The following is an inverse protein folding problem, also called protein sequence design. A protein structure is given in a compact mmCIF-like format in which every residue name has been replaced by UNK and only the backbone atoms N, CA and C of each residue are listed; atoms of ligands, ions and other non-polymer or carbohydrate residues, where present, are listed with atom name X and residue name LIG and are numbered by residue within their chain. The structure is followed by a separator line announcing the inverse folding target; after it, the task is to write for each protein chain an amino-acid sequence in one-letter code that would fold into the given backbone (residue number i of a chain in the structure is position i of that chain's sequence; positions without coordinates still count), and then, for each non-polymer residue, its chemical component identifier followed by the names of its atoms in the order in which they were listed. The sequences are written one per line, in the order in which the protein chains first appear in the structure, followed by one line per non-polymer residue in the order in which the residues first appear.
data_IF_366243958820
#
_entry.id   IF_366243958820
#
_cell.length_a   1.000
_cell.length_b   1.000
_cell.length_c   1.000
_cell.angle_alpha   90.00
_cell.angle_beta   90.00
_cell.angle_gamma   90.00
#
_symmetry.space_group_name_H-M   'P 1'
#
loop_
_entity.id
_entity.type
_entity.pdbx_description
1 polymer ?
#
# COMPACT_ATOMS: atom_id res chain seq x y z
N UNK A 1 -32.86 -14.76 -69.37
CA UNK A 1 -32.00 -15.24 -68.53
C UNK A 1 -32.22 -16.85 -68.94
N UNK A 2 -30.94 -17.55 -69.40
CA UNK A 2 -31.14 -18.68 -69.98
C UNK A 2 -30.90 -19.95 -68.47
N UNK A 3 -31.53 -20.49 -68.71
CA UNK A 3 -31.29 -21.93 -67.37
C UNK A 3 -30.03 -21.76 -66.86
N UNK A 4 -29.61 -22.22 -67.65
CA UNK A 4 -27.66 -22.46 -66.77
C UNK A 4 -27.29 -20.69 -66.24
N UNK A 5 -27.78 -20.07 -66.56
CA UNK A 5 -27.15 -18.88 -66.53
C UNK A 5 -27.21 -18.46 -64.79
N UNK A 6 -28.70 -18.70 -64.42
CA UNK A 6 -29.07 -18.99 -63.02
C UNK A 6 -28.23 -20.04 -62.23
N UNK A 7 -28.46 -21.13 -62.39
CA UNK A 7 -27.37 -22.15 -62.01
C UNK A 7 -25.96 -21.49 -61.47
N UNK A 8 -25.20 -20.84 -62.77
CA UNK A 8 -24.11 -20.56 -62.72
C UNK A 8 -24.19 -19.33 -61.38
N UNK A 9 -24.86 -18.46 -61.49
CA UNK A 9 -25.31 -17.58 -60.26
C UNK A 9 -25.10 -17.94 -58.85
N UNK A 10 -26.22 -19.10 -58.87
CA UNK A 10 -26.56 -19.83 -57.72
C UNK A 10 -25.14 -20.36 -57.47
N UNK A 11 -23.95 -21.14 -57.71
CA UNK A 11 -22.41 -21.86 -57.93
C UNK A 11 -21.46 -20.62 -57.73
N UNK A 12 -21.96 -19.50 -57.87
CA UNK A 12 -20.90 -18.45 -57.64
C UNK A 12 -21.36 -17.61 -56.34
N UNK A 13 -22.15 -17.46 -55.98
CA UNK A 13 -23.40 -17.49 -54.65
C UNK A 13 -22.45 -18.02 -53.67
N UNK A 14 -22.23 -19.59 -53.90
CA UNK A 14 -22.58 -20.08 -52.58
C UNK A 14 -20.38 -20.59 -52.75
N UNK A 15 -20.34 -20.01 -53.57
CA UNK A 15 -18.82 -20.34 -53.59
C UNK A 15 -18.17 -18.96 -53.06
N UNK A 16 -18.70 -17.77 -53.15
CA UNK A 16 -18.53 -17.14 -52.28
C UNK A 16 -18.69 -16.42 -51.14
N UNK A 17 -20.00 -16.88 -50.63
CA UNK A 17 -20.87 -17.08 -49.09
C UNK A 17 -19.40 -18.05 -48.49
N UNK A 18 -18.54 -19.33 -49.03
CA UNK A 18 -17.88 -20.03 -48.60
C UNK A 18 -16.60 -19.58 -48.26
N UNK A 19 -16.21 -18.53 -49.30
CA UNK A 19 -14.95 -17.68 -48.82
C UNK A 19 -15.48 -16.81 -48.00
N UNK A 20 -16.03 -16.23 -47.55
CA UNK A 20 -16.66 -15.00 -46.52
C UNK A 20 -16.61 -15.90 -45.77
N UNK A 21 -17.39 -17.05 -45.50
CA UNK A 21 -17.38 -17.55 -44.25
C UNK A 21 -15.84 -18.38 -43.68
N UNK A 22 -15.00 -18.53 -44.78
CA UNK A 22 -13.45 -19.19 -44.24
C UNK A 22 -12.99 -17.38 -43.87
N UNK A 23 -12.99 -16.69 -44.63
CA UNK A 23 -12.71 -15.20 -43.89
C UNK A 23 -13.04 -15.33 -42.78
N UNK A 24 -14.22 -14.82 -42.75
CA UNK A 24 -15.03 -14.67 -41.09
C UNK A 24 -14.01 -15.61 -40.01
N UNK A 25 -14.39 -16.67 -39.99
CA UNK A 25 -13.12 -17.62 -39.68
C UNK A 25 -11.83 -16.99 -39.34
N UNK A 26 -11.32 -16.88 -40.21
CA UNK A 26 -9.63 -16.86 -39.99
C UNK A 26 -9.48 -14.75 -39.18
N UNK A 27 -10.69 -14.57 -39.15
CA UNK A 27 -10.85 -12.81 -39.38
C UNK A 27 -11.03 -12.53 -38.05
N UNK A 28 -12.06 -13.53 -37.60
CA UNK A 28 -13.07 -13.08 -36.59
C UNK A 28 -12.11 -13.44 -35.18
N UNK A 29 -11.06 -14.12 -34.95
CA UNK A 29 -10.27 -14.08 -33.65
C UNK A 29 -9.23 -13.40 -33.40
N UNK A 30 -9.26 -12.89 -34.70
CA UNK A 30 -7.62 -11.43 -34.82
C UNK A 30 -9.15 -9.92 -34.06
N UNK A 31 -10.22 -9.57 -34.25
CA UNK A 31 -10.48 -8.62 -34.08
C UNK A 31 -11.13 -9.00 -32.79
N UNK A 32 -11.58 -10.27 -31.90
CA UNK A 32 -11.50 -10.71 -30.69
C UNK A 32 -10.60 -10.94 -29.50
N UNK A 33 -9.28 -9.90 -29.64
CA UNK A 33 -8.16 -10.35 -28.88
C UNK A 33 -8.39 -10.13 -27.43
N UNK A 34 -8.68 -10.51 -26.78
CA UNK A 34 -8.76 -9.97 -24.90
C UNK A 34 -7.57 -8.84 -24.99
N UNK A 35 -8.04 -7.64 -24.15
CA UNK A 35 -6.99 -6.45 -24.02
C UNK A 35 -6.09 -7.34 -23.03
N UNK A 36 -4.44 -6.74 -23.64
CA UNK A 36 -3.18 -7.75 -22.27
C UNK A 36 -2.73 -6.42 -22.13
N UNK A 37 -2.88 -6.29 -21.01
CA UNK A 37 -1.83 -5.15 -19.90
C UNK A 37 -0.47 -4.97 -20.48
N UNK A 38 -0.08 -5.56 -21.49
CA UNK A 38 1.68 -5.67 -21.26
C UNK A 38 2.52 -5.72 -22.77
N UNK A 39 1.06 -5.18 -23.98
CA UNK A 39 1.74 -5.28 -25.04
C UNK A 39 1.70 -4.07 -25.78
N UNK A 40 2.26 -2.98 -24.99
CA UNK A 40 2.51 -1.81 -25.86
C UNK A 40 1.53 -0.99 -26.45
N UNK A 41 0.31 -1.64 -26.55
CA UNK A 41 -0.43 -0.68 -26.98
C UNK A 41 -2.19 -0.81 -26.44
N UNK A 42 -2.55 0.38 -26.38
CA UNK A 42 -3.49 0.97 -26.14
C UNK A 42 -4.87 0.25 -26.45
N UNK A 43 -5.53 -0.64 -25.89
CA UNK A 43 -6.62 -1.38 -26.25
C UNK A 43 -7.66 -1.94 -25.05
N UNK A 44 -8.80 -2.69 -26.01
CA UNK A 44 -10.33 -2.54 -24.87
C UNK A 44 -10.49 -1.62 -24.43
N UNK A 45 -10.40 -1.30 -23.25
CA UNK A 45 -11.36 -0.71 -22.09
C UNK A 45 -9.98 0.29 -21.11
N UNK A 46 -8.66 0.08 -21.83
CA UNK A 46 -7.35 0.65 -21.03
C UNK A 46 -7.82 2.40 -21.72
N UNK A 47 -7.30 3.04 -19.92
CA UNK A 47 -7.30 4.41 -20.33
C UNK A 47 -6.02 4.98 -20.94
N UNK A 48 -4.90 4.36 -20.52
CA UNK A 48 -3.53 4.51 -21.06
C UNK A 48 -3.13 3.25 -22.00
N UNK A 49 -1.60 3.34 -22.64
CA UNK A 49 -0.71 2.00 -23.15
C UNK A 49 -0.62 1.20 -21.68
N UNK A 50 -1.04 -0.10 -21.62
CA UNK A 50 -0.70 -1.05 -20.54
C UNK A 50 -1.73 -0.40 -19.42
N UNK A 51 -2.24 0.30 -19.14
CA UNK A 51 -2.77 0.95 -18.11
C UNK A 51 -4.26 1.03 -17.77
N UNK A 52 -4.35 1.27 -16.73
CA UNK A 52 -6.42 1.78 -16.61
C UNK A 52 -7.44 0.88 -17.04
N UNK A 53 -8.64 0.49 -16.41
CA UNK A 53 -9.62 -0.08 -17.27
C UNK A 53 -9.56 -1.52 -16.53
N UNK A 54 -9.56 -2.15 -17.41
CA UNK A 54 -9.43 -3.74 -16.90
C UNK A 54 -8.17 -4.32 -16.41
N UNK A 55 -6.99 -3.22 -16.76
CA UNK A 55 -5.39 -3.19 -16.27
C UNK A 55 -5.31 -3.05 -14.98
N UNK A 56 -4.41 -4.14 -14.38
CA UNK A 56 -4.38 -3.84 -12.59
C UNK A 56 -3.32 -2.93 -12.69
N UNK A 57 -2.56 -2.33 -13.02
CA UNK A 57 -1.68 -1.18 -13.37
C UNK A 57 -2.46 0.23 -13.35
N UNK A 58 -2.32 1.26 -12.22
CA UNK A 58 -3.13 2.56 -12.34
C UNK A 58 -2.09 3.17 -13.40
N UNK A 59 -2.40 4.18 -14.26
CA UNK A 59 -1.83 5.13 -15.41
C UNK A 59 -1.36 5.98 -14.33
N UNK A 60 0.08 6.66 -14.54
CA UNK A 60 0.70 7.28 -13.49
C UNK A 60 -0.01 8.96 -13.70
N UNK A 61 -0.41 9.10 -14.87
CA UNK A 61 -1.36 10.65 -14.69
C UNK A 61 -2.94 10.62 -13.96
N UNK A 62 -3.34 9.19 -13.71
CA UNK A 62 -4.71 9.30 -13.10
C UNK A 62 -4.33 9.11 -11.59
N UNK A 63 -3.09 9.14 -10.88
CA UNK A 63 -2.71 8.97 -9.31
C UNK A 63 -1.86 10.02 -8.93
N UNK A 64 -2.12 10.60 -7.54
CA UNK A 64 -1.65 11.33 -6.82
C UNK A 64 -0.27 11.57 -6.31
N UNK A 65 0.35 12.38 -6.30
CA UNK A 65 1.61 12.02 -5.53
C UNK A 65 1.51 11.57 -3.94
N UNK A 66 2.10 10.93 -3.11
CA UNK A 66 2.04 10.24 -1.94
C UNK A 66 2.98 12.14 -1.10
N UNK A 67 1.63 11.94 0.05
CA UNK A 67 2.23 13.65 0.77
C UNK A 67 3.31 12.74 1.91
N UNK A 68 4.12 13.26 1.82
CA UNK A 68 5.04 13.19 3.22
C UNK A 68 4.90 14.11 4.42
N UNK A 69 3.94 13.91 5.41
CA UNK A 69 3.17 15.01 6.07
C UNK A 69 4.54 15.25 7.36
N UNK A 70 5.43 14.41 7.58
CA UNK A 70 6.36 14.76 8.58
C UNK A 70 7.52 13.48 8.88
N UNK A 71 8.42 13.05 8.73
CA UNK A 71 9.21 12.39 9.25
C UNK A 71 10.69 12.83 10.47
N UNK A 72 10.33 11.96 11.48
CA UNK A 72 11.50 12.02 12.97
C UNK A 72 11.86 10.97 12.95
N UNK A 73 13.05 11.03 14.06
CA UNK A 73 13.82 9.89 15.09
C UNK A 73 13.27 10.10 16.51
N UNK A 74 12.90 9.08 16.97
CA UNK A 74 12.55 8.61 18.51
C UNK A 74 13.59 8.18 18.82
N UNK A 75 13.69 8.45 20.23
CA UNK A 75 14.98 7.73 21.11
C UNK A 75 14.42 6.61 21.52
N UNK A 76 15.23 5.26 21.50
CA UNK A 76 14.63 4.30 22.51
C UNK A 76 15.22 3.97 23.56
N UNK A 77 16.93 4.02 23.50
CA UNK A 77 18.08 3.79 24.81
C UNK A 77 19.14 4.80 24.12
N UNK A 78 20.06 5.16 24.79
CA UNK A 78 21.66 5.69 24.31
C UNK A 78 21.87 5.18 22.90
N UNK A 79 21.84 6.14 22.16
CA UNK A 79 22.70 5.27 20.86
C UNK A 79 21.39 4.76 20.20
N UNK A 80 20.53 4.12 20.57
CA UNK A 80 19.59 3.50 19.50
C UNK A 80 18.35 4.31 19.24
N UNK A 81 17.46 4.61 18.05
CA UNK A 81 16.60 5.34 17.85
C UNK A 81 15.26 4.41 17.00
N UNK A 82 14.22 5.30 16.88
CA UNK A 82 13.17 4.42 16.11
C UNK A 82 13.14 5.17 15.00
N UNK A 83 13.00 5.52 13.73
CA UNK A 83 12.32 6.29 12.80
C UNK A 83 11.26 6.13 11.99
N UNK A 84 9.92 7.15 12.12
CA UNK A 84 8.92 7.29 11.38
C UNK A 84 8.55 8.45 10.66
N UNK A 85 7.94 7.79 9.41
CA UNK A 85 7.48 8.68 8.46
C UNK A 85 6.04 8.58 8.33
N UNK A 86 5.46 10.02 8.61
CA UNK A 86 3.99 9.65 8.39
C UNK A 86 3.30 10.32 7.17
N UNK A 87 2.69 9.71 6.52
CA UNK A 87 2.43 9.78 5.14
C UNK A 87 0.78 9.66 4.59
N UNK A 88 0.38 10.48 3.55
CA UNK A 88 -0.86 10.26 3.08
C UNK A 88 -1.34 9.85 1.59
N UNK A 89 -1.71 8.59 1.03
CA UNK A 89 -2.26 8.29 0.39
C UNK A 89 -3.01 9.20 -0.01
N UNK A 90 -3.38 9.99 -1.04
CA UNK A 90 -4.48 10.73 -1.69
C UNK A 90 -5.33 9.82 -2.51
N UNK A 91 -4.92 8.89 -3.14
CA UNK A 91 -5.52 7.97 -4.04
C UNK A 91 -6.59 6.93 -3.66
N UNK A 92 -8.00 7.11 -3.81
CA UNK A 92 -8.77 5.72 -3.35
C UNK A 92 -8.63 4.51 -3.18
N UNK A 93 -8.67 4.53 -4.61
CA UNK A 93 -8.77 2.77 -4.96
C UNK A 93 -7.37 2.34 -5.50
N UNK A 94 -5.80 2.85 -5.30
CA UNK A 94 -4.87 2.71 -5.85
C UNK A 94 -3.61 2.31 -4.25
N UNK A 95 -3.05 1.23 -4.71
CA UNK A 95 -1.82 1.29 -3.28
C UNK A 95 -0.69 0.79 -4.18
N UNK A 96 0.37 0.54 -3.49
CA UNK A 96 1.63 -0.42 -3.77
C UNK A 96 2.33 -1.78 -3.26
N UNK A 97 2.19 -2.56 -3.87
CA UNK A 97 2.68 -4.20 -3.21
C UNK A 97 3.88 -3.78 -2.76
N UNK A 98 4.86 -2.94 -3.68
CA UNK A 98 6.44 -2.79 -3.04
C UNK A 98 6.71 -1.50 -3.53
N UNK A 99 7.65 -0.58 -2.56
CA UNK A 99 8.18 0.36 -3.24
C UNK A 99 9.53 0.28 -1.51
N UNK A 100 10.58 0.93 -2.30
CA UNK A 100 12.07 1.27 -1.73
C UNK A 100 12.12 2.10 -1.45
N UNK A 101 12.65 2.59 -0.01
CA UNK A 101 13.07 3.75 0.59
C UNK A 101 13.80 4.14 1.35
N UNK A 102 14.46 5.07 1.74
CA UNK A 102 15.20 5.49 2.34
C UNK A 102 14.87 6.61 3.24
N UNK A 103 15.48 6.53 4.87
CA UNK A 103 15.84 7.44 5.46
C UNK A 103 17.12 7.94 5.45
N UNK A 104 16.72 9.61 5.79
CA UNK A 104 18.84 10.10 6.16
C UNK A 104 18.83 10.81 7.38
N UNK A 105 19.69 10.46 8.64
CA UNK A 105 20.11 11.34 9.34
C UNK A 105 20.91 12.77 9.25
N UNK A 106 20.55 13.87 10.27
CA UNK A 106 21.58 14.68 10.51
C UNK A 106 21.47 15.40 12.08
N UNK A 107 22.66 15.94 12.23
CA UNK A 107 22.38 16.68 13.86
C UNK A 107 22.07 18.01 13.44
N UNK A 108 22.20 18.53 14.76
CA UNK A 108 21.98 20.07 14.63
C UNK A 108 22.69 20.70 14.03
N UNK A 109 23.99 20.37 13.36
CA UNK A 109 24.67 20.92 12.66
C UNK A 109 24.43 21.12 11.71
N UNK A 110 23.68 20.12 10.71
CA UNK A 110 23.55 19.85 9.44
C UNK A 110 24.35 18.45 9.00
N UNK A 111 25.14 17.89 9.71
CA UNK A 111 25.90 17.37 9.63
C UNK A 111 25.52 16.15 9.52
N UNK A 112 25.55 14.58 8.48
CA UNK A 112 24.85 13.72 8.11
C UNK A 112 25.94 12.52 8.77
N UNK A 113 24.55 11.79 9.57
CA UNK A 113 24.88 10.88 10.62
C UNK A 113 24.84 9.15 9.49
N UNK A 114 23.88 9.45 9.03
CA UNK A 114 24.00 8.01 8.07
C UNK A 114 22.55 7.89 7.53
N UNK A 115 22.23 6.70 7.08
CA UNK A 115 20.83 6.56 6.49
C UNK A 115 20.51 5.16 6.82
N UNK A 116 19.23 4.68 6.47
CA UNK A 116 18.25 3.14 6.50
C UNK A 116 17.81 3.40 5.17
N UNK A 117 17.82 2.45 4.65
CA UNK A 117 17.15 1.58 3.50
C UNK A 117 16.04 0.60 3.78
N UNK A 118 15.04 0.64 3.23
CA UNK A 118 14.02 -0.20 3.84
C UNK A 118 12.78 -0.55 2.14
N UNK A 119 12.07 -1.26 2.44
CA UNK A 119 10.83 -1.72 1.53
C UNK A 119 9.82 -1.37 2.16
N UNK A 120 8.45 -1.24 1.49
CA UNK A 120 7.20 -0.73 2.57
C UNK A 120 6.51 -1.12 1.44
N UNK A 121 5.67 -1.61 1.99
CA UNK A 121 3.64 -1.14 0.54
C UNK A 121 3.28 -0.28 0.89
N UNK A 122 2.17 0.30 0.32
CA UNK A 122 1.38 1.55 0.19
C UNK A 122 0.20 1.39 0.41
N UNK A 123 -0.93 1.86 1.68
CA UNK A 123 -2.36 0.86 1.55
C UNK A 123 -3.19 1.74 0.55
N UNK A 124 -3.99 1.38 0.16
CA UNK A 124 -4.87 2.17 -0.81
C UNK A 124 -5.78 3.38 0.24
N UNK A 125 -5.84 4.59 0.01
CA UNK A 125 -6.36 5.70 0.61
C UNK A 125 -5.34 6.05 1.88
N UNK A 126 -5.72 6.95 2.37
CA UNK A 126 -5.35 7.55 3.91
C UNK A 126 -4.16 7.56 4.51
N UNK A 127 -3.57 8.21 5.71
CA UNK A 127 -2.73 8.10 6.29
C UNK A 127 -2.52 6.88 6.80
N UNK A 128 -0.77 7.05 6.52
CA UNK A 128 -0.32 5.24 7.14
C UNK A 128 1.38 6.03 7.71
N UNK A 129 1.86 5.07 7.93
CA UNK A 129 3.21 5.07 8.68
C UNK A 129 4.32 4.22 7.92
N UNK A 130 5.44 4.40 7.57
CA UNK A 130 6.74 3.76 7.63
C UNK A 130 7.47 3.89 9.00
N UNK A 131 7.82 2.71 9.60
CA UNK A 131 8.77 2.71 10.35
C UNK A 131 9.41 1.83 10.60
N UNK A 132 10.63 2.42 10.93
CA UNK A 132 12.24 1.60 10.82
C UNK A 132 12.91 1.86 12.52
N UNK A 133 13.06 0.08 12.79
CA UNK A 133 13.67 0.21 14.22
C UNK A 133 14.82 0.23 14.35
N UNK A 134 15.19 0.20 15.68
CA UNK A 134 16.36 0.18 16.24
C UNK A 134 18.16 0.41 15.54
N UNK A 135 17.72 1.58 15.12
CA UNK A 135 18.79 2.49 14.21
C UNK A 135 19.78 2.95 14.92
N UNK A 136 21.25 2.15 14.96
CA UNK A 136 22.14 2.71 15.56
C UNK A 136 22.78 3.97 15.12
N UNK A 137 22.88 4.73 16.28
CA UNK A 137 23.46 6.47 15.53
C UNK A 137 25.09 6.82 16.53
N UNK A 138 25.33 5.55 17.00
CA UNK A 138 26.46 5.89 18.08
C UNK A 138 26.22 7.30 19.06
N UNK A 139 27.34 7.75 18.97
CA UNK A 139 27.00 8.96 20.14
C UNK A 139 26.14 10.24 19.46
N UNK A 140 25.71 9.57 18.13
CA UNK A 140 25.17 11.04 17.63
C UNK A 140 23.72 10.88 17.71
N UNK A 141 23.22 12.57 17.54
CA UNK A 141 21.36 12.50 18.15
C UNK A 141 20.87 13.16 16.90
N UNK A 142 20.14 12.81 16.02
CA UNK A 142 19.58 12.77 14.92
C UNK A 142 18.41 13.51 15.29
N UNK A 143 18.79 14.79 14.83
CA UNK A 143 17.61 16.10 14.70
C UNK A 143 17.28 16.37 13.44
N UNK A 144 17.13 16.44 12.14
CA UNK A 144 16.72 16.25 10.97
C UNK A 144 16.75 14.40 10.85
N UNK A 145 15.00 14.45 10.40
CA UNK A 145 15.17 13.15 9.77
C UNK A 145 14.17 13.37 8.52
N UNK A 146 14.62 12.57 7.36
CA UNK A 146 14.16 13.14 5.60
C UNK A 146 14.36 11.82 5.41
N UNK A 147 12.90 11.52 4.79
CA UNK A 147 12.25 10.10 4.11
C UNK A 147 11.88 10.87 2.29
N UNK A 148 12.35 9.78 1.59
CA UNK A 148 12.35 9.75 0.40
C UNK A 148 12.07 8.17 -0.22
N UNK A 149 11.41 8.06 -1.20
CA UNK A 149 11.35 6.88 -2.15
C UNK A 149 11.99 6.81 -2.88
N UNK A 150 13.35 5.75 -3.24
CA UNK A 150 14.25 5.62 -3.73
C UNK A 150 13.97 4.88 -5.49
N UNK A 151 12.69 4.96 -5.37
CA UNK A 151 12.24 4.18 -6.55
C UNK A 151 11.34 4.87 -7.25
N UNK A 152 10.48 4.68 -8.28
CA UNK A 152 9.17 5.12 -8.81
C UNK A 152 8.08 4.20 -8.71
N UNK A 153 6.99 4.87 -8.34
CA UNK A 153 5.65 4.02 -7.29
C UNK A 153 5.34 3.27 -8.74
N UNK A 154 5.09 1.71 -8.46
CA UNK A 154 4.42 0.88 -9.11
C UNK A 154 2.80 0.96 -8.67
N UNK A 155 1.73 1.66 -8.99
CA UNK A 155 0.68 2.20 -8.64
C UNK A 155 -0.27 0.99 -9.31
N UNK A 156 -1.08 0.23 -8.59
CA UNK A 156 -1.84 -1.39 -8.66
C UNK A 156 -3.39 -1.11 -8.39
N UNK A 157 -3.80 -0.88 -8.88
CA UNK A 157 -5.36 -0.93 -8.78
C UNK A 157 -6.22 -1.82 -8.02
N UNK A 158 -6.95 -1.60 -6.68
CA UNK A 158 -7.65 -2.16 -6.12
C UNK A 158 -9.06 -2.19 -5.94
N UNK A 159 -10.14 -3.13 -6.08
CA UNK A 159 -11.26 -2.91 -6.11
C UNK A 159 -12.06 -2.70 -5.12
N UNK A 160 -13.40 -1.26 -5.16
CA UNK A 160 -13.56 -0.95 -3.76
C UNK A 160 -14.21 -2.05 -2.86
N UNK A 161 -14.65 -2.66 -3.69
CA UNK A 161 -15.57 -3.45 -2.63
C UNK A 161 -14.19 -4.43 -1.95
N UNK A 162 -13.20 -4.85 -2.17
CA UNK A 162 -11.70 -5.38 -1.20
C UNK A 162 -11.73 -4.47 -0.27
N UNK A 163 -11.39 -3.03 -0.35
CA UNK A 163 -11.13 -2.13 0.29
C UNK A 163 -12.54 -1.84 1.49
N UNK A 164 -13.50 -1.84 0.56
CA UNK A 164 -14.44 -1.67 2.17
C UNK A 164 -14.79 -2.82 2.70
N UNK A 165 -14.57 -4.16 2.38
CA UNK A 165 -14.94 -5.43 3.08
C UNK A 165 -13.15 -5.62 4.04
N UNK A 166 -12.06 -5.24 3.52
CA UNK A 166 -11.00 -5.63 4.73
C UNK A 166 -11.39 -4.24 5.33
N UNK A 167 -11.44 -4.37 6.76
CA UNK A 167 -11.47 -3.09 7.52
C UNK A 167 -10.97 -3.66 8.94
N UNK A 168 -9.81 -3.52 9.20
CA UNK A 168 -8.97 -3.40 10.82
C UNK A 168 -9.72 -2.46 11.48
N UNK A 169 -10.25 -2.48 12.83
CA UNK A 169 -10.58 -1.84 13.68
C UNK A 169 -9.21 -1.84 15.06
N UNK A 170 -9.45 -0.59 15.87
CA UNK A 170 -8.53 -0.59 16.95
C UNK A 170 -9.28 0.01 18.07
N UNK A 171 -9.58 -1.01 19.46
CA UNK A 171 -10.09 -0.11 20.43
C UNK A 171 -9.61 -0.50 21.87
N UNK A 172 -10.13 -0.12 22.76
CA UNK A 172 -9.50 -0.97 24.23
C UNK A 172 -8.08 -0.15 24.16
N UNK A 173 -8.05 0.77 23.85
CA UNK A 173 -6.64 1.55 24.04
C UNK A 173 -6.37 2.24 25.42
N UNK A 174 -5.01 1.84 26.35
CA UNK A 174 -4.63 1.92 27.44
C UNK A 174 -3.05 2.11 27.73
N UNK A 175 -2.88 2.97 28.07
CA UNK A 175 -1.34 3.70 28.49
C UNK A 175 -0.96 3.41 29.71
N UNK A 176 -0.32 2.77 30.72
CA UNK A 176 0.25 2.46 31.85
C UNK A 176 1.59 2.79 32.32
N UNK A 177 2.00 2.94 33.09
CA UNK A 177 3.51 3.29 33.59
C UNK A 177 4.04 4.49 32.92
N UNK A 178 3.29 5.30 32.80
CA UNK A 178 4.36 6.41 31.92
C UNK A 178 5.61 6.98 32.69
N UNK A 179 5.72 7.05 33.60
CA UNK A 179 6.56 7.94 34.50
C UNK A 179 8.00 6.48 34.79
N UNK A 180 7.65 5.36 34.17
CA UNK A 180 8.79 4.36 34.72
C UNK A 180 8.80 3.46 33.32
N UNK A 181 8.23 2.33 32.99
CA UNK A 181 8.06 1.76 31.87
C UNK A 181 6.87 1.69 31.28
N UNK A 182 6.87 2.52 30.16
CA UNK A 182 5.86 2.71 29.34
C UNK A 182 4.80 1.69 28.96
N UNK A 183 3.84 0.70 28.97
CA UNK A 183 2.99 0.04 28.32
C UNK A 183 1.58 0.21 27.78
N UNK A 184 2.11 0.28 26.55
CA UNK A 184 0.40 0.29 25.47
C UNK A 184 -0.13 -0.84 25.51
N UNK A 185 -1.66 -0.93 25.72
CA UNK A 185 -2.18 -2.07 25.23
C UNK A 185 -3.02 -1.42 24.13
N UNK A 186 -3.55 -1.91 23.02
CA UNK A 186 -4.62 -1.86 22.74
C UNK A 186 -5.39 -3.33 21.88
N UNK A 187 -6.77 -3.70 21.37
CA UNK A 187 -6.96 -4.92 20.51
C UNK A 187 -7.53 -4.15 19.21
N UNK A 188 -6.98 -5.42 18.56
CA UNK A 188 -6.54 -4.75 17.09
C UNK A 188 -7.93 -5.84 16.42
N UNK A 189 -9.02 -5.84 15.82
CA UNK A 189 -10.43 -6.63 15.63
C UNK A 189 -10.00 -6.50 13.91
N UNK A 190 -10.15 -7.81 13.07
CA UNK A 190 -10.40 -7.54 11.70
C UNK A 190 -12.04 -8.31 11.59
N UNK A 191 -12.84 -6.84 11.19
CA UNK A 191 -14.22 -6.96 11.11
C UNK A 191 -14.56 -7.74 9.86
N UNK A 192 -13.75 -8.27 9.13
CA UNK A 192 -14.11 -8.55 7.42
C UNK A 192 -13.47 -10.47 7.74
N UNK A 193 -13.95 -11.26 6.79
CA UNK A 193 -14.12 -12.74 6.74
C UNK A 193 -12.54 -13.20 5.76
N UNK A 194 -11.90 -12.03 5.45
CA UNK A 194 -10.47 -12.26 5.06
C UNK A 194 -9.61 -12.58 5.68
N UNK A 195 -8.62 -13.51 5.38
CA UNK A 195 -7.26 -13.58 6.21
C UNK A 195 -6.47 -12.73 5.78
N UNK A 196 -5.66 -11.83 6.82
CA UNK A 196 -4.19 -10.89 6.80
C UNK A 196 -3.13 -11.12 7.46
N UNK A 197 -2.78 -11.68 6.38
CA UNK A 197 -0.84 -11.74 7.03
C UNK A 197 -0.27 -10.28 7.28
N UNK A 198 0.91 -10.56 8.20
CA UNK A 198 2.01 -10.05 8.88
C UNK A 198 1.37 -8.54 8.55
N UNK A 199 0.66 -8.73 9.85
CA UNK A 199 0.02 -6.89 10.22
C UNK A 199 0.84 -6.75 10.86
N UNK A 200 1.51 -5.29 10.76
CA UNK A 200 1.89 -4.56 11.87
C UNK A 200 1.76 -3.59 12.16
N UNK A 201 1.78 -3.57 13.72
CA UNK A 201 1.16 -2.29 14.10
C UNK A 201 1.34 -1.51 14.80
N UNK A 202 1.59 0.40 14.62
CA UNK A 202 2.11 0.96 15.06
C UNK A 202 1.58 1.91 15.83
N UNK A 203 1.97 2.05 17.17
CA UNK A 203 1.71 3.58 17.56
C UNK A 203 2.64 4.56 17.26
N UNK A 204 1.86 5.76 18.04
CA UNK A 204 2.06 6.82 18.17
C UNK A 204 1.48 7.48 18.86
N UNK A 205 2.39 8.06 19.87
CA UNK A 205 1.81 9.05 21.34
C UNK A 205 2.26 10.46 20.91
N UNK A 206 1.17 11.15 20.93
CA UNK A 206 1.28 12.94 21.16
C UNK A 206 0.80 13.43 22.02
N UNK A 207 1.58 14.82 22.74
CA UNK A 207 1.34 16.17 23.85
C UNK A 207 0.20 16.31 23.00
N UNK A 208 -0.02 17.45 24.31
CA UNK A 208 -1.06 18.85 24.14
C UNK A 208 -0.93 19.36 22.98
N UNK A 209 0.55 19.54 22.47
CA UNK A 209 0.83 20.48 21.24
C UNK A 209 0.11 19.87 19.91
N UNK A 210 -0.08 18.25 20.44
CA UNK A 210 -0.13 17.58 18.50
C UNK A 210 1.50 17.21 18.36
N UNK A 211 2.39 17.02 19.28
CA UNK A 211 3.38 16.58 18.55
C UNK A 211 3.77 14.94 19.09
N UNK A 212 4.15 14.59 17.75
CA UNK A 212 4.57 13.36 17.78
C UNK A 212 5.94 12.80 19.07
N UNK A 213 5.65 12.50 20.37
CA UNK A 213 6.43 12.20 21.54
C UNK A 213 7.39 10.82 21.03
N UNK A 214 6.77 10.11 21.00
CA UNK A 214 7.51 9.02 20.98
C UNK A 214 6.28 7.67 19.99
N UNK A 215 6.97 6.76 19.72
CA UNK A 215 6.52 5.47 18.67
C UNK A 215 7.42 4.45 19.05
N UNK A 216 6.32 3.19 18.73
CA UNK A 216 6.94 1.99 18.95
C UNK A 216 5.89 0.76 18.07
N UNK A 217 6.68 -0.04 17.51
CA UNK A 217 5.75 -1.28 16.66
C UNK A 217 5.82 -2.17 17.35
N UNK A 218 4.86 -3.38 16.93
CA UNK A 218 4.45 -4.64 17.28
C UNK A 218 4.13 -5.21 15.93
N UNK A 219 3.97 -6.87 16.15
CA UNK A 219 3.80 -7.76 14.85
C UNK A 219 2.93 -8.41 15.04
N UNK A 220 1.86 -8.87 14.35
CA UNK A 220 0.76 -10.05 14.20
C UNK A 220 0.88 -10.85 13.49
N UNK A 221 1.58 -12.21 12.85
CA UNK A 221 1.85 -13.12 12.22
C UNK A 221 0.67 -13.22 11.26
N UNK A 222 -0.18 -13.10 11.86
CA UNK A 222 -1.78 -13.16 11.41
C UNK A 222 -2.65 -12.70 12.02
N UNK A 223 -3.72 -12.12 11.26
CA UNK A 223 -5.06 -11.70 11.70
C UNK A 223 -6.22 -12.56 11.06
N UNK A 224 -6.97 -13.75 11.62
CA UNK A 224 -7.67 -14.48 10.81
C UNK A 224 -9.02 -13.71 10.92
N UNK A 225 -10.18 -13.73 9.54
CA UNK A 225 -11.32 -13.11 10.02
C UNK A 225 -12.54 -13.28 10.91
N UNK A 226 -12.92 -11.87 11.08
CA UNK A 226 -13.77 -11.70 12.70
C UNK A 226 -12.62 -11.86 14.00
N UNK A 227 -11.69 -12.33 13.83
CA UNK A 227 -10.24 -12.28 15.02
C UNK A 227 -10.03 -11.18 15.35
N UNK A 228 -10.49 -11.03 16.86
CA UNK A 228 -9.61 -10.05 17.85
C UNK A 228 -8.57 -10.43 18.20
N UNK A 229 -7.59 -9.49 18.47
CA UNK A 229 -5.95 -9.55 19.15
C UNK A 229 -5.53 -8.58 19.87
N UNK A 230 -5.40 -9.07 21.43
CA UNK A 230 -4.78 -7.88 22.15
C UNK A 230 -3.51 -7.48 21.43
N UNK A 231 -2.45 -6.76 20.89
CA UNK A 231 -1.55 -6.20 21.04
C UNK A 231 -0.71 -5.21 22.09
N UNK A 232 1.14 -5.44 22.42
CA UNK A 232 1.59 -4.79 23.38
C UNK A 232 2.56 -4.06 23.10
N UNK A 233 2.72 -2.60 23.52
CA UNK A 233 4.19 -1.62 22.91
C UNK A 233 4.16 -1.59 24.19
N UNK A 234 5.54 -1.91 23.88
CA UNK A 234 6.77 -0.92 25.47
C UNK A 234 7.81 -0.19 25.18
N UNK A 235 8.01 0.64 26.01
CA UNK A 235 9.20 1.44 25.78
C UNK A 235 9.98 1.53 27.09
N UNK A 236 11.63 0.74 26.74
CA UNK A 236 12.35 0.89 27.59
C UNK A 236 13.12 2.27 29.06
N UNK A 237 12.31 3.59 28.22
CA UNK A 237 12.58 4.59 28.94
C UNK A 237 10.94 5.12 29.63
N UNK A 238 11.36 6.17 30.56
CA UNK A 238 10.09 6.88 30.58
C UNK A 238 9.46 8.23 29.52
N UNK A 239 8.43 8.18 29.44
CA UNK A 239 8.14 9.21 27.91
C UNK A 239 7.80 10.56 28.88
N UNK A 240 9.27 11.65 28.48
CA UNK A 240 8.97 13.03 28.99
C UNK A 240 7.13 13.50 28.63
N UNK A 241 6.75 14.01 28.99
CA UNK A 241 5.64 15.28 29.08
C UNK A 241 4.26 14.20 29.05
N UNK A 242 3.22 15.34 29.22
CA UNK A 242 1.85 14.61 29.43
C UNK A 242 1.28 13.83 27.92
N UNK A 243 0.81 12.29 27.72
CA UNK A 243 0.32 11.93 26.79
C UNK A 243 -1.13 11.68 26.51
N UNK A 244 -1.80 13.31 25.56
CA UNK A 244 -2.98 13.32 25.63
C UNK A 244 -3.73 12.32 24.72
N UNK A 245 -2.86 11.96 23.26
CA UNK A 245 -3.34 11.11 22.67
C UNK A 245 -2.70 10.46 22.17
N UNK A 246 -3.25 8.98 21.24
CA UNK A 246 -2.56 7.70 21.32
C UNK A 246 -3.35 7.12 19.86
N UNK A 247 -2.13 7.25 18.88
CA UNK A 247 -2.95 7.24 17.61
C UNK A 247 -2.07 5.00 17.41
N UNK A 248 -2.56 4.21 16.78
CA UNK A 248 -2.55 3.32 16.93
C UNK A 248 -3.24 2.91 14.91
N UNK A 249 -2.08 2.49 14.40
CA UNK A 249 -1.85 2.22 12.96
C UNK A 249 -1.70 0.96 12.35
N UNK A 250 -2.41 0.26 12.34
CA UNK A 250 -2.14 -1.13 11.53
C UNK A 250 -1.81 -1.18 10.48
N UNK A 251 -0.82 -1.86 9.65
CA UNK A 251 -0.77 -1.66 8.04
C UNK A 251 -0.50 -3.11 7.71
N UNK A 252 -0.98 -3.84 6.69
CA UNK A 252 -0.82 -5.07 6.29
C UNK A 252 -1.02 -4.17 5.07
N UNK A 253 -0.35 -5.77 4.09
CA UNK A 253 -0.59 -5.81 2.45
C UNK A 253 -1.50 -5.92 1.71
N UNK A 254 -2.78 -4.97 1.70
CA UNK A 254 -4.30 -5.57 0.78
C UNK A 254 -3.79 -6.59 -0.08
N UNK A 255 -2.81 -6.71 -0.98
CA UNK A 255 -2.60 -7.88 -1.94
C UNK A 255 -2.33 -9.67 -1.02
N UNK A 256 -2.27 -9.33 -0.39
CA UNK A 256 -1.83 -10.56 0.59
C UNK A 256 -3.32 -11.28 0.89
N UNK A 257 -3.97 -10.36 0.86
CA UNK A 257 -5.30 -10.84 1.99
C UNK A 257 -5.78 -11.89 1.38
N UNK A 258 -6.49 -12.80 1.67
CA UNK A 258 -6.97 -13.77 1.20
C UNK A 258 -8.27 -14.11 1.99
N UNK A 259 -9.47 -14.56 1.39
CA UNK A 259 -10.95 -15.13 1.66
C UNK A 259 -10.32 -16.69 2.71
N UNK A 260 -10.81 -16.62 3.89
CA UNK A 260 -10.93 -17.68 3.87
C UNK A 260 -11.69 -19.22 3.52
#
# INVERSE_FOLDING_TARGET
MTWAFKRQLIYLGIFVALLLFFGFLVIYPNLNKAPTCVDNKQNGDETGIDCGGSCPRACIFEVDQISILWSRAFRVVPGRYNAIAYLENHNENTAINKINYRFRFADKDNIYIGKRDGEAYIPPSGKFVIFEPAIDVGNSIPIYTTFEFTEEPLWIQVSEEKINQVKVLVSDINLENQDTSPRLTAVVKNNSLFQIPEVSVISVLYDESGNAVSSSRTYLDKLDGEESKEVTFTWPEPIAGDIVAKEIIPIYNIFSVKLK
#
